data_IF_509389193223
#
_entry.id   IF_509389193223
#
_cell.length_a   1.000
_cell.length_b   1.000
_cell.length_c   1.000
_cell.angle_alpha   90.00
_cell.angle_beta   90.00
_cell.angle_gamma   90.00
#
_symmetry.space_group_name_H-M   'P 1'
#
loop_
_entity.id
_entity.type
_entity.pdbx_description
1 polymer ?
#
# COMPACT_ATOMS: atom_id res chain seq x y z
N UNK A 1 -12.15 32.10 4.59
CA UNK A 1 -12.17 31.35 5.95
C UNK A 1 -11.34 30.47 5.97
N UNK A 2 -10.35 30.56 7.13
CA UNK A 2 -9.53 29.70 7.20
C UNK A 2 -9.94 28.84 8.54
N UNK A 3 -9.27 27.16 8.15
CA UNK A 3 -9.47 26.19 8.94
C UNK A 3 -8.32 26.31 10.31
N UNK A 4 -9.39 26.13 11.55
CA UNK A 4 -8.36 26.40 12.52
C UNK A 4 -8.73 25.26 13.76
N UNK A 5 -7.61 24.55 14.22
CA UNK A 5 -7.72 23.14 15.16
C UNK A 5 -7.71 24.09 16.09
N UNK A 6 -8.43 23.46 17.24
CA UNK A 6 -8.75 24.14 18.52
C UNK A 6 -8.44 22.92 19.34
N UNK A 7 -7.92 23.03 20.87
CA UNK A 7 -8.23 22.25 21.85
C UNK A 7 -8.84 23.25 22.82
N UNK A 8 -10.12 22.50 23.66
CA UNK A 8 -11.05 23.31 24.29
C UNK A 8 -11.31 22.08 25.88
N UNK A 9 -11.61 22.92 27.27
CA UNK A 9 -12.61 22.07 27.89
C UNK A 9 -13.55 22.07 27.72
N UNK A 10 -14.65 21.18 28.04
CA UNK A 10 -15.87 20.76 28.23
C UNK A 10 -16.10 20.94 30.04
N UNK A 11 -17.74 21.07 29.98
CA UNK A 11 -18.42 21.50 31.37
C UNK A 11 -17.84 20.23 32.36
N UNK A 12 -17.59 19.53 32.02
CA UNK A 12 -17.01 18.33 32.71
C UNK A 12 -15.54 18.17 32.73
N UNK A 13 -14.86 19.31 32.51
CA UNK A 13 -13.41 19.42 32.56
C UNK A 13 -12.73 18.25 31.45
N UNK A 14 -13.21 17.85 30.62
CA UNK A 14 -12.79 16.50 29.56
C UNK A 14 -12.18 17.75 28.24
N UNK A 15 -10.86 17.32 27.85
CA UNK A 15 -10.59 18.03 26.53
C UNK A 15 -10.89 17.72 25.66
N UNK A 16 -11.69 18.30 24.81
CA UNK A 16 -12.08 18.36 23.54
C UNK A 16 -11.04 19.06 22.33
N UNK A 17 -11.04 18.16 21.44
CA UNK A 17 -9.84 18.66 20.12
C UNK A 17 -10.97 18.73 18.93
N UNK A 18 -10.74 19.76 17.92
CA UNK A 18 -11.44 19.58 16.87
C UNK A 18 -10.91 20.98 16.11
N UNK A 19 -11.98 20.77 14.48
CA UNK A 19 -11.49 21.48 13.56
C UNK A 19 -12.60 22.87 13.62
N UNK A 20 -12.44 24.07 12.99
CA UNK A 20 -13.07 25.43 12.95
C UNK A 20 -12.85 26.14 11.97
N UNK A 21 -13.92 26.52 11.02
CA UNK A 21 -13.51 27.51 10.54
C UNK A 21 -13.97 28.69 10.90
N UNK A 22 -12.99 29.86 10.33
CA UNK A 22 -13.62 31.38 10.84
C UNK A 22 -12.66 32.01 9.93
N UNK A 23 -12.58 33.68 10.15
CA UNK A 23 -12.07 34.14 9.84
C UNK A 23 -10.59 34.36 10.75
N UNK A 24 -10.76 34.31 11.54
CA UNK A 24 -9.75 35.15 12.95
C UNK A 24 -9.89 33.66 14.29
N UNK A 25 -8.60 34.06 14.59
CA UNK A 25 -8.38 33.05 16.16
C UNK A 25 -9.47 33.67 17.16
N UNK A 26 -9.98 35.01 16.97
CA UNK A 26 -10.91 35.75 17.74
C UNK A 26 -12.06 35.33 17.94
N UNK A 27 -12.44 34.50 16.51
CA UNK A 27 -13.87 34.39 16.07
C UNK A 27 -14.39 32.97 16.18
N UNK A 28 -12.80 32.02 16.22
CA UNK A 28 -13.35 30.76 16.61
C UNK A 28 -13.20 30.70 18.63
N UNK A 29 -12.75 31.68 18.78
CA UNK A 29 -12.64 31.67 20.59
C UNK A 29 -14.00 32.03 20.47
N UNK A 30 -14.69 32.91 20.08
CA UNK A 30 -16.24 33.54 20.43
C UNK A 30 -17.25 32.04 20.19
N UNK A 31 -16.77 31.33 19.01
CA UNK A 31 -17.63 30.23 18.68
C UNK A 31 -17.53 29.01 19.70
N UNK A 32 -16.25 28.68 19.72
CA UNK A 32 -15.85 27.60 21.22
C UNK A 32 -16.90 28.11 22.37
N UNK A 33 -16.93 29.43 23.08
CA UNK A 33 -17.76 30.08 24.47
C UNK A 33 -19.37 29.82 23.68
N UNK A 34 -19.56 30.22 22.35
CA UNK A 34 -20.98 30.23 22.23
C UNK A 34 -21.15 28.29 22.55
N UNK A 35 -20.56 27.34 22.21
CA UNK A 35 -20.88 26.07 22.56
C UNK A 35 -20.72 25.38 23.70
N UNK A 36 -20.52 26.47 25.04
CA UNK A 36 -20.04 25.62 26.27
C UNK A 36 -18.90 25.60 26.57
N UNK A 37 -17.56 25.89 25.28
CA UNK A 37 -16.35 24.88 25.35
C UNK A 37 -15.27 26.34 25.88
N UNK A 38 -14.73 25.43 26.78
CA UNK A 38 -13.01 26.86 26.89
C UNK A 38 -11.82 26.38 26.37
N UNK A 39 -11.75 27.37 25.26
CA UNK A 39 -10.87 27.28 24.59
C UNK A 39 -9.26 27.38 25.40
N UNK A 40 -8.20 26.65 25.29
CA UNK A 40 -7.13 26.42 25.43
C UNK A 40 -6.46 26.75 24.88
N UNK A 41 -6.44 25.96 23.06
CA UNK A 41 -5.75 27.03 22.38
C UNK A 41 -6.26 26.10 21.00
N UNK A 42 -5.95 27.79 19.81
CA UNK A 42 -6.65 27.24 19.08
C UNK A 42 -5.41 28.34 18.07
N UNK A 43 -5.20 27.08 16.89
CA UNK A 43 -3.86 27.83 15.55
C UNK A 43 -4.16 27.47 14.98
N UNK A 44 -4.10 28.12 13.83
CA UNK A 44 -4.71 27.92 12.39
C UNK A 44 -4.12 26.55 11.49
N UNK A 45 -4.75 25.82 11.47
CA UNK A 45 -3.82 24.71 10.39
C UNK A 45 -2.93 25.01 9.48
N UNK A 46 -2.95 26.39 8.62
CA UNK A 46 -2.23 26.60 8.04
C UNK A 46 -0.46 27.25 8.30
N UNK A 47 -0.32 27.75 10.06
CA UNK A 47 0.63 28.75 10.27
C UNK A 47 1.78 28.25 10.38
N UNK A 48 2.14 26.98 10.79
CA UNK A 48 2.72 25.95 11.15
C UNK A 48 4.25 25.72 10.00
N UNK A 49 3.63 26.44 8.71
CA UNK A 49 4.56 26.69 7.66
C UNK A 49 5.28 27.89 7.24
N UNK A 50 4.58 29.19 8.35
CA UNK A 50 4.94 30.48 7.75
C UNK A 50 5.88 30.78 8.45
N UNK A 51 6.85 30.41 9.69
CA UNK A 51 7.47 30.82 10.49
C UNK A 51 9.03 30.14 10.48
N UNK A 52 9.40 29.56 9.72
CA UNK A 52 10.44 29.41 8.95
C UNK A 52 11.26 29.97 7.23
N UNK A 53 10.89 30.73 6.80
CA UNK A 53 11.17 31.03 5.59
C UNK A 53 12.25 32.25 5.68
N UNK A 54 13.41 31.88 6.49
CA UNK A 54 14.30 32.62 5.78
C UNK A 54 15.55 31.35 6.11
N UNK A 55 16.05 30.77 5.07
CA UNK A 55 17.34 30.70 4.37
C UNK A 55 17.07 29.47 3.52
N UNK A 56 17.50 29.64 2.53
CA UNK A 56 17.75 28.02 1.27
C UNK A 56 17.89 27.46 1.22
N UNK A 57 17.11 26.68 0.32
CA UNK A 57 17.49 25.21 -0.01
C UNK A 57 16.85 24.36 0.60
N UNK A 58 15.68 23.56 0.22
CA UNK A 58 15.10 22.48 -0.13
C UNK A 58 14.19 22.33 1.11
N UNK A 59 13.03 22.22 0.10
CA UNK A 59 11.89 21.44 0.49
C UNK A 59 11.70 20.67 1.44
N UNK A 60 11.57 20.92 2.71
CA UNK A 60 11.40 20.32 3.72
C UNK A 60 9.59 19.67 4.02
N UNK A 61 9.27 18.77 3.18
CA UNK A 61 8.35 17.77 2.93
C UNK A 61 7.58 17.19 4.89
N UNK A 62 6.90 18.33 4.97
CA UNK A 62 6.47 18.55 6.52
C UNK A 62 6.29 16.27 6.67
N UNK A 63 7.47 16.00 7.58
CA UNK A 63 7.06 14.44 8.02
C UNK A 63 5.39 14.27 8.48
N UNK A 64 4.47 14.89 8.75
CA UNK A 64 3.43 15.03 9.25
C UNK A 64 1.79 15.42 8.60
N UNK A 65 2.68 15.43 7.23
CA UNK A 65 1.36 15.61 6.85
C UNK A 65 0.01 14.54 6.66
N UNK A 66 -1.39 15.12 6.73
CA UNK A 66 -2.18 14.15 6.74
C UNK A 66 -2.48 12.77 5.85
N UNK A 67 -1.92 11.60 5.97
CA UNK A 67 -2.12 10.92 5.04
C UNK A 67 -3.47 10.17 5.19
N UNK A 68 -4.35 10.06 4.16
CA UNK A 68 -5.51 9.19 4.31
C UNK A 68 -4.88 7.46 3.92
N UNK A 69 -6.13 7.20 4.69
CA UNK A 69 -5.86 5.46 3.68
C UNK A 69 -6.49 5.16 2.54
N UNK A 70 -6.22 4.45 1.92
CA UNK A 70 -6.82 3.94 0.77
C UNK A 70 -8.26 3.88 0.94
N UNK A 71 -8.89 3.21 1.65
CA UNK A 71 -10.28 2.89 2.58
C UNK A 71 -10.86 4.23 2.48
N UNK A 72 -10.29 5.29 3.04
CA UNK A 72 -11.02 6.75 3.42
C UNK A 72 -11.14 7.47 1.80
N UNK A 73 -9.97 7.47 1.35
CA UNK A 73 -9.73 7.93 0.55
C UNK A 73 -10.67 7.62 -0.41
N UNK A 74 -11.36 5.85 -0.81
CA UNK A 74 -12.05 5.86 -1.39
C UNK A 74 -13.47 6.08 -1.52
N UNK A 75 -14.15 5.94 0.34
CA UNK A 75 -15.13 6.74 0.45
C UNK A 75 -15.41 7.90 0.05
N UNK A 76 -14.23 8.62 0.31
CA UNK A 76 -14.12 10.50 0.36
C UNK A 76 -14.58 10.31 -1.34
N UNK A 77 -13.82 9.96 -2.10
CA UNK A 77 -13.99 9.83 -3.45
C UNK A 77 -15.69 9.34 -4.15
N UNK A 78 -16.10 8.54 -3.61
CA UNK A 78 -17.15 7.83 -3.50
C UNK A 78 -18.49 9.14 -2.98
N UNK A 79 -18.21 9.97 -1.90
CA UNK A 79 -19.06 10.48 -1.52
C UNK A 79 -19.16 11.72 -2.15
N UNK A 80 -18.01 12.17 -2.99
CA UNK A 80 -17.82 13.56 -3.48
C UNK A 80 -18.29 12.97 -4.76
N UNK A 81 -18.33 12.06 -5.17
CA UNK A 81 -18.83 11.28 -7.10
C UNK A 81 -20.41 11.80 -6.39
N UNK A 82 -20.79 10.84 -5.91
CA UNK A 82 -22.31 11.51 -5.20
C UNK A 82 -23.04 12.32 -5.34
N UNK A 83 -22.22 13.53 -4.74
CA UNK A 83 -22.47 15.01 -4.54
C UNK A 83 -22.79 15.26 -5.52
N UNK A 84 -21.43 15.57 -6.17
CA UNK A 84 -21.28 16.23 -7.72
C UNK A 84 -22.11 15.98 -9.09
N UNK A 85 -22.83 14.18 -8.28
CA UNK A 85 -23.81 13.91 -9.47
C UNK A 85 -24.94 14.43 -9.81
N UNK A 86 -25.80 14.97 -8.17
CA UNK A 86 -26.86 15.52 -7.40
C UNK A 86 -26.59 17.03 -7.80
N UNK A 87 -25.78 17.17 -8.96
CA UNK A 87 -25.32 18.93 -9.01
C UNK A 87 -25.36 20.07 -7.88
N UNK A 88 -24.89 19.69 -6.87
CA UNK A 88 -24.33 20.61 -6.31
C UNK A 88 -22.95 21.18 -6.01
N UNK A 89 -23.20 22.26 -5.43
CA UNK A 89 -21.99 23.54 -5.50
C UNK A 89 -20.70 22.94 -5.06
N UNK A 90 -19.61 22.73 -5.80
CA UNK A 90 -18.44 21.63 -5.18
C UNK A 90 -18.23 21.85 -3.91
N UNK A 91 -18.31 23.33 -3.26
CA UNK A 91 -17.81 23.68 -2.02
C UNK A 91 -19.10 23.49 -1.00
N UNK A 92 -19.66 22.75 -0.93
CA UNK A 92 -21.12 22.85 -0.63
C UNK A 92 -20.88 21.28 -0.59
N UNK A 93 -20.29 20.51 -1.52
CA UNK A 93 -19.80 19.00 -1.77
C UNK A 93 -18.77 18.64 -0.65
N UNK A 94 -17.97 19.58 -0.75
CA UNK A 94 -16.43 19.34 -0.21
C UNK A 94 -16.79 19.64 1.76
N UNK A 95 -18.16 20.59 2.05
CA UNK A 95 -18.26 20.76 3.49
C UNK A 95 -18.79 19.26 3.61
N UNK A 96 -20.19 19.21 3.16
CA UNK A 96 -20.79 17.69 3.59
C UNK A 96 -19.87 16.73 3.69
N UNK A 97 -19.11 16.17 2.31
CA UNK A 97 -17.60 15.43 2.78
C UNK A 97 -16.99 15.47 4.28
N UNK A 98 -16.65 16.53 4.42
CA UNK A 98 -15.79 17.11 5.78
C UNK A 98 -17.09 16.88 6.80
N UNK A 99 -17.73 16.95 6.95
CA UNK A 99 -18.72 16.49 7.93
C UNK A 99 -19.19 15.22 8.35
N UNK A 100 -19.22 14.63 7.50
CA UNK A 100 -19.69 13.05 7.30
C UNK A 100 -18.40 12.16 7.93
N UNK A 101 -17.01 12.75 8.04
CA UNK A 101 -15.96 12.07 8.24
C UNK A 101 -15.40 12.47 10.18
N UNK A 102 -15.54 11.14 10.32
CA UNK A 102 -14.66 11.31 11.59
C UNK A 102 -13.50 11.49 12.01
N UNK A 103 -12.44 11.08 11.28
CA UNK A 103 -11.03 11.54 11.45
C UNK A 103 -10.72 13.16 11.56
N UNK A 104 -10.81 13.52 12.53
CA UNK A 104 -9.96 14.81 12.43
C UNK A 104 -9.06 15.65 11.15
N UNK A 105 -7.93 14.54 11.20
CA UNK A 105 -7.23 14.79 10.38
C UNK A 105 -8.00 15.06 8.98
N UNK A 106 -8.71 14.09 8.30
CA UNK A 106 -9.41 14.08 7.08
C UNK A 106 -10.18 15.12 6.85
N UNK A 107 -10.79 15.88 7.98
CA UNK A 107 -11.98 16.52 7.75
C UNK A 107 -11.30 18.06 7.95
N UNK A 108 -9.73 18.31 8.37
CA UNK A 108 -9.10 19.44 8.42
C UNK A 108 -8.55 19.41 6.96
N UNK A 109 -8.22 18.58 6.52
CA UNK A 109 -7.62 17.99 4.43
C UNK A 109 -8.42 18.56 3.92
N UNK A 110 -10.14 18.25 3.81
CA UNK A 110 -11.25 18.36 2.72
C UNK A 110 -11.63 19.95 3.25
N UNK A 111 -11.52 20.41 4.23
CA UNK A 111 -11.83 21.64 4.67
C UNK A 111 -10.42 22.57 4.10
N UNK A 112 -9.60 22.40 4.18
CA UNK A 112 -8.22 22.98 3.55
C UNK A 112 -8.61 22.54 1.95
N UNK A 113 -8.75 21.87 1.51
CA UNK A 113 -9.10 21.58 -0.01
C UNK A 113 -10.39 22.82 -0.63
N UNK A 114 -11.48 22.85 0.40
CA UNK A 114 -12.65 23.27 0.30
C UNK A 114 -12.57 24.96 0.64
N UNK A 115 -11.44 26.00 1.47
CA UNK A 115 -11.41 27.10 1.15
C UNK A 115 -10.39 27.35 0.20
N UNK A 116 -9.66 26.78 -0.77
CA UNK A 116 -9.22 27.02 -1.61
C UNK A 116 -9.97 26.65 -3.01
N UNK A 117 -11.16 26.10 -3.10
CA UNK A 117 -12.03 26.17 -4.46
C UNK A 117 -12.92 27.39 -3.53
N UNK A 118 -13.02 27.84 -2.51
CA UNK A 118 -14.00 29.10 -2.40
C UNK A 118 -13.05 30.40 -2.31
N UNK A 119 -12.08 30.29 -2.32
CA UNK A 119 -11.02 31.29 -3.22
C UNK A 119 -11.00 31.25 -4.64
N UNK A 120 -11.83 30.49 -5.31
CA UNK A 120 -11.81 30.35 -6.63
C UNK A 120 -10.13 29.54 -7.72
N UNK A 121 -9.84 29.10 -6.75
CA UNK A 121 -8.46 27.91 -7.16
C UNK A 121 -9.72 26.55 -7.72
N UNK A 122 -8.94 26.16 -8.55
CA UNK A 122 -9.35 24.23 -9.20
C UNK A 122 -9.22 23.76 -8.17
N UNK A 123 -10.45 22.60 -8.04
CA UNK A 123 -10.27 21.35 -7.29
C UNK A 123 -8.69 20.94 -7.68
N UNK A 124 -8.59 20.70 -8.94
CA UNK A 124 -7.07 19.71 -9.25
C UNK A 124 -5.76 20.86 -8.15
N UNK A 125 -5.96 22.00 -8.52
CA UNK A 125 -4.75 22.69 -8.01
C UNK A 125 -5.24 22.73 -6.43
N UNK A 126 -6.05 22.60 -5.70
CA UNK A 126 -6.45 22.89 -4.18
C UNK A 126 -5.82 21.10 -4.07
N UNK A 127 -6.00 20.07 -4.61
CA UNK A 127 -5.51 18.92 -4.03
C UNK A 127 -4.03 18.47 -4.24
N UNK A 128 -3.55 19.38 -5.17
CA UNK A 128 -2.57 19.43 -5.51
C UNK A 128 -1.29 19.84 -4.30
N UNK A 129 -1.77 20.69 -3.40
CA UNK A 129 -1.05 20.75 -2.20
C UNK A 129 -1.12 19.28 -1.35
N UNK A 130 -1.65 18.88 -1.76
CA UNK A 130 -1.42 17.14 -0.89
C UNK A 130 -1.36 15.50 -1.78
N UNK A 131 -0.09 16.03 -2.55
CA UNK A 131 0.44 15.13 -3.21
C UNK A 131 0.25 13.57 -2.92
N UNK A 132 0.85 13.17 -1.21
CA UNK A 132 0.68 11.99 -0.58
C UNK A 132 -0.74 11.36 -0.42
N UNK A 133 -1.93 12.22 -0.48
CA UNK A 133 -3.27 11.77 -0.30
C UNK A 133 -3.65 11.80 -2.05
N UNK A 134 -3.30 12.71 -3.08
CA UNK A 134 -4.48 12.96 -3.94
C UNK A 134 -2.67 12.53 -5.34
N UNK A 135 -2.62 10.86 -5.86
CA UNK A 135 -1.75 11.29 -6.24
C UNK A 135 -1.99 11.80 -7.85
N UNK A 136 -0.74 11.40 -8.65
CA UNK A 136 -0.79 12.36 -9.90
C UNK A 136 -1.75 11.81 -10.96
N UNK A 137 -2.04 10.49 -10.62
CA UNK A 137 -3.82 10.31 -12.04
C UNK A 137 -4.66 10.93 -11.43
N UNK A 138 -5.01 11.06 -10.15
CA UNK A 138 -6.14 11.56 -9.52
C UNK A 138 -6.47 12.55 -9.74
N UNK A 139 -5.07 13.76 -9.48
CA UNK A 139 -5.16 15.11 -9.97
C UNK A 139 -5.20 15.54 -11.52
N UNK A 140 -4.85 14.37 -12.15
CA UNK A 140 -4.97 14.91 -13.57
C UNK A 140 -6.47 13.73 -14.15
N UNK A 141 -6.96 13.29 -13.75
CA UNK A 141 -8.17 13.17 -13.91
C UNK A 141 -9.10 14.16 -13.53
N UNK A 142 -8.93 14.64 -12.27
CA UNK A 142 -9.90 16.03 -11.82
C UNK A 142 -9.84 16.75 -12.46
N UNK A 143 -9.02 16.94 -13.15
CA UNK A 143 -7.95 18.70 -13.62
C UNK A 143 -9.20 18.74 -14.90
N UNK A 144 -8.89 17.27 -15.80
CA UNK A 144 -9.54 16.93 -17.30
C UNK A 144 -10.53 17.10 -16.73
N UNK A 145 -11.77 16.36 -15.70
CA UNK A 145 -12.41 16.44 -15.65
C UNK A 145 -13.41 18.14 -15.46
N UNK A 146 -12.80 19.28 -14.68
CA UNK A 146 -12.78 20.14 -14.50
C UNK A 146 -12.90 21.30 -15.50
N UNK A 147 -11.53 20.62 -16.87
CA UNK A 147 -11.71 21.15 -18.37
C UNK A 147 -12.79 21.71 -19.00
N UNK A 148 -13.30 19.78 -19.24
CA UNK A 148 -14.17 19.49 -19.63
C UNK A 148 -15.78 19.55 -19.25
N UNK A 149 -15.78 20.44 -17.97
CA UNK A 149 -16.79 20.56 -17.72
C UNK A 149 -18.19 18.79 -17.12
N UNK A 150 -16.64 17.91 -17.35
CA UNK A 150 -17.45 16.57 -16.57
C UNK A 150 -16.52 16.04 -15.41
N UNK A 151 -16.73 17.06 -14.40
CA UNK A 151 -16.40 16.44 -12.87
C UNK A 151 -17.18 15.31 -12.61
N UNK A 152 -18.61 15.31 -12.49
CA UNK A 152 -19.51 14.05 -11.66
C UNK A 152 -18.89 12.81 -12.59
N UNK A 153 -18.81 12.69 -13.83
CA UNK A 153 -18.30 11.44 -14.34
C UNK A 153 -16.67 11.26 -13.90
N UNK A 154 -16.48 12.28 -14.35
CA UNK A 154 -14.81 11.62 -13.36
C UNK A 154 -15.00 11.34 -12.49
N UNK A 155 -15.33 12.31 -11.81
CA UNK A 155 -15.04 11.05 -10.03
C UNK A 155 -16.10 10.17 -9.78
N UNK A 156 -16.74 9.98 -10.41
CA UNK A 156 -17.53 8.63 -10.31
C UNK A 156 -16.41 7.00 -11.32
N UNK A 157 -15.87 7.68 -12.37
CA UNK A 157 -14.77 6.92 -12.80
C UNK A 157 -13.38 6.82 -11.27
N UNK A 158 -13.58 7.41 -10.32
CA UNK A 158 -12.41 7.94 -9.93
C UNK A 158 -12.57 6.61 -8.67
N UNK A 159 -13.73 7.06 -8.43
CA UNK A 159 -14.60 6.46 -7.45
C UNK A 159 -14.61 4.50 -7.25
N UNK A 160 -14.90 4.38 -8.68
CA UNK A 160 -14.74 3.24 -9.04
C UNK A 160 -13.30 2.55 -9.04
N UNK A 161 -12.49 3.12 -9.42
CA UNK A 161 -10.39 2.71 -9.86
C UNK A 161 -10.48 2.70 -8.28
N UNK A 162 -10.67 3.84 -7.47
CA UNK A 162 -9.95 3.61 -6.12
C UNK A 162 -11.08 2.72 -4.89
N UNK A 163 -12.20 2.44 -5.12
CA UNK A 163 -12.78 1.07 -4.56
C UNK A 163 -12.24 0.03 -5.34
N UNK A 164 -12.02 -0.55 -6.48
CA UNK A 164 -11.78 -1.49 -7.20
C UNK A 164 -10.11 -2.08 -6.45
N UNK A 165 -9.56 -0.84 -6.30
CA UNK A 165 -7.75 -0.84 -6.09
C UNK A 165 -8.10 -1.60 -4.36
N UNK A 166 -8.35 -0.69 -3.76
CA UNK A 166 -9.13 -0.87 -2.27
C UNK A 166 -9.27 -2.50 -1.84
N UNK A 167 -10.29 -2.89 -2.52
CA UNK A 167 -11.14 -4.43 -2.75
C UNK A 167 -10.14 -5.17 -2.96
N UNK A 168 -9.13 -4.95 -4.39
CA UNK A 168 -8.17 -5.99 -4.14
C UNK A 168 -7.31 -6.25 -3.46
N UNK A 169 -6.18 -5.01 -2.59
CA UNK A 169 -5.73 -4.97 -1.47
C UNK A 169 -6.08 -5.61 -0.02
N UNK A 170 -7.70 -5.51 -0.32
CA UNK A 170 -8.19 -6.15 0.62
C UNK A 170 -8.49 -7.73 0.62
N UNK A 171 -8.57 -8.24 -0.73
CA UNK A 171 -8.35 -9.77 -1.07
C UNK A 171 -7.28 -10.18 -0.66
N UNK A 172 -6.38 -9.05 -1.29
CA UNK A 172 -4.50 -9.86 -0.79
C UNK A 172 -4.47 -10.01 0.48
N UNK A 173 -4.86 -8.49 1.05
CA UNK A 173 -4.38 -8.89 2.94
C UNK A 173 -4.88 -9.76 3.58
N UNK A 174 -6.43 -10.10 2.94
CA UNK A 174 -7.04 -11.37 3.91
C UNK A 174 -6.79 -12.94 3.28
N UNK A 175 -6.62 -13.12 1.95
CA UNK A 175 -5.30 -13.89 1.73
C UNK A 175 -3.95 -14.46 2.57
N UNK A 176 -3.38 -13.46 2.84
CA UNK A 176 -1.73 -13.53 3.22
C UNK A 176 -2.24 -13.82 5.10
N UNK A 177 -3.49 -13.24 5.72
CA UNK A 177 -3.38 -13.89 7.14
C UNK A 177 -3.97 -15.05 7.56
N UNK A 178 -4.49 -16.28 6.78
CA UNK A 178 -3.55 -17.69 6.61
C UNK A 178 -2.20 -18.47 6.41
N UNK A 179 -2.04 -17.90 5.91
CA UNK A 179 -0.56 -18.34 6.03
C UNK A 179 0.55 -17.45 6.86
N UNK A 180 0.48 -16.45 7.31
CA UNK A 180 0.80 -15.74 8.51
C UNK A 180 0.71 -16.60 9.84
N UNK A 181 -0.49 -16.92 10.09
CA UNK A 181 -1.46 -17.63 11.12
C UNK A 181 -0.38 -18.97 10.88
N UNK A 182 -0.58 -19.70 10.25
CA UNK A 182 -0.23 -20.74 10.28
C UNK A 182 1.22 -21.38 10.19
N UNK A 183 2.08 -20.17 9.35
CA UNK A 183 3.32 -19.89 9.95
C UNK A 183 3.85 -20.09 11.56
N UNK A 184 3.28 -18.95 12.40
CA UNK A 184 3.05 -18.51 13.99
C UNK A 184 2.79 -19.75 14.51
N UNK A 185 2.11 -20.33 14.36
CA UNK A 185 1.47 -21.58 15.21
C UNK A 185 2.87 -22.09 14.44
N UNK A 186 3.27 -22.57 13.46
CA UNK A 186 4.15 -23.86 13.23
C UNK A 186 5.43 -23.67 14.34
N UNK A 187 6.10 -21.94 13.96
CA UNK A 187 7.17 -21.67 14.68
C UNK A 187 6.58 -21.71 16.10
N UNK A 188 5.49 -21.69 16.78
CA UNK A 188 5.28 -21.73 18.25
C UNK A 188 5.60 -23.10 18.81
N UNK A 189 4.84 -24.32 18.27
CA UNK A 189 5.04 -25.62 18.20
C UNK A 189 6.66 -26.23 17.95
N UNK A 190 7.35 -25.91 17.07
CA UNK A 190 8.21 -26.27 17.03
C UNK A 190 8.80 -25.64 18.46
N UNK A 191 9.12 -24.13 18.36
CA UNK A 191 9.84 -23.49 19.78
C UNK A 191 9.78 -24.63 20.85
N UNK A 192 8.45 -24.22 21.09
CA UNK A 192 7.94 -25.26 22.25
C UNK A 192 8.45 -26.55 22.53
N UNK A 193 8.46 -27.44 21.07
CA UNK A 193 8.92 -28.52 21.51
C UNK A 193 10.90 -28.61 21.77
N UNK A 194 11.36 -27.61 21.34
CA UNK A 194 12.70 -27.19 21.63
C UNK A 194 13.11 -26.98 22.52
N UNK A 195 12.04 -25.77 23.70
CA UNK A 195 12.65 -25.44 25.13
C UNK A 195 11.76 -26.09 25.93
N UNK A 196 11.05 -27.05 25.98
CA UNK A 196 10.64 -27.85 26.90
C UNK A 196 11.00 -29.38 27.00
N UNK A 197 10.40 -29.89 25.44
CA UNK A 197 10.76 -31.53 25.55
C UNK A 197 12.25 -31.84 25.33
N UNK A 198 12.86 -31.21 24.38
CA UNK A 198 14.25 -31.71 24.13
C UNK A 198 15.73 -31.43 25.25
N UNK A 199 15.34 -30.31 26.40
CA UNK A 199 16.25 -30.33 27.36
C UNK A 199 15.74 -31.53 28.12
N UNK A 200 14.63 -31.95 28.50
CA UNK A 200 13.97 -33.06 29.78
C UNK A 200 14.62 -34.16 29.31
N UNK A 201 14.56 -34.59 27.67
CA UNK A 201 15.14 -35.48 27.23
C UNK A 201 16.58 -35.73 26.93
N UNK A 202 17.52 -34.83 27.07
CA UNK A 202 18.70 -34.95 27.44
C UNK A 202 19.50 -34.85 28.55
N UNK A 203 18.46 -34.46 29.39
CA UNK A 203 18.94 -35.06 31.10
C UNK A 203 18.50 -36.06 31.18
N UNK A 204 17.88 -37.15 30.89
CA UNK A 204 17.86 -38.68 31.17
C UNK A 204 18.75 -38.97 30.22
N UNK A 205 19.21 -38.64 29.07
CA UNK A 205 20.85 -39.22 28.52
C UNK A 205 22.55 -38.75 29.13
N UNK A 206 22.39 -37.36 29.83
CA UNK A 206 23.40 -36.76 30.15
C UNK A 206 23.78 -38.24 31.62
N UNK A 207 23.15 -38.93 32.26
CA UNK A 207 23.44 -39.89 32.90
C UNK A 207 24.11 -40.94 32.64
N UNK A 208 23.76 -41.43 31.22
CA UNK A 208 23.93 -42.98 30.38
C UNK A 208 25.32 -42.90 29.93
N UNK A 209 26.15 -42.05 29.58
CA UNK A 209 27.95 -41.81 29.46
C UNK A 209 27.79 -42.88 27.86
N UNK A 210 27.23 -42.40 26.65
CA UNK A 210 26.65 -42.79 25.54
C UNK A 210 26.88 -41.98 24.45
N UNK A 211 28.07 -42.33 23.42
CA UNK A 211 27.47 -41.19 22.50
C UNK A 211 26.42 -40.81 22.01
N UNK A 212 26.17 -39.99 21.69
CA UNK A 212 24.62 -39.49 21.44
C UNK A 212 24.79 -39.22 19.46
N UNK A 213 23.96 -39.60 19.12
CA UNK A 213 24.10 -39.84 17.44
C UNK A 213 24.03 -38.28 16.80
N UNK A 214 24.55 -37.96 15.44
CA UNK A 214 24.73 -36.59 15.04
C UNK A 214 23.52 -35.37 15.24
N UNK A 215 22.21 -36.50 14.44
CA UNK A 215 21.00 -36.05 14.99
C UNK A 215 20.64 -35.17 15.92
N UNK A 216 20.51 -35.87 17.06
CA UNK A 216 20.33 -35.97 18.20
C UNK A 216 21.54 -34.35 18.99
N UNK A 217 22.36 -35.12 18.50
CA UNK A 217 23.59 -33.68 18.86
C UNK A 217 22.98 -32.36 18.23
N UNK A 218 22.94 -32.38 16.93
CA UNK A 218 22.55 -31.17 16.24
C UNK A 218 21.17 -30.48 16.89
N UNK A 219 20.03 -31.45 17.12
CA UNK A 219 18.94 -30.76 17.54
C UNK A 219 19.34 -30.64 19.23
N UNK A 220 20.21 -30.75 19.91
CA UNK A 220 20.38 -30.30 21.29
C UNK A 220 21.36 -28.73 21.02
N UNK A 221 22.05 -28.73 20.21
CA UNK A 221 22.93 -27.49 19.91
C UNK A 221 21.74 -26.29 19.39
N UNK A 222 21.10 -26.60 18.63
CA UNK A 222 20.12 -25.87 18.16
C UNK A 222 18.94 -25.45 19.30
N UNK A 223 18.43 -26.34 20.25
CA UNK A 223 17.53 -26.06 21.23
C UNK A 223 18.03 -25.18 22.35
N UNK A 224 19.97 -25.51 22.57
CA UNK A 224 20.24 -24.40 23.59
C UNK A 224 20.54 -23.18 22.82
N UNK A 225 20.75 -23.06 21.86
CA UNK A 225 20.86 -21.68 21.19
C UNK A 225 19.66 -20.77 20.86
N UNK A 226 18.38 -21.87 21.17
CA UNK A 226 16.92 -20.77 20.94
C UNK A 226 17.04 -20.79 21.97
N UNK A 227 16.87 -21.15 23.06
CA UNK A 227 16.80 -21.06 24.65
C UNK A 227 17.80 -20.29 25.37
N UNK A 228 19.36 -20.01 25.20
CA UNK A 228 20.05 -18.90 25.61
C UNK A 228 20.14 -17.73 24.90
N UNK A 229 20.32 -17.74 23.40
CA UNK A 229 20.02 -16.64 22.33
C UNK A 229 19.12 -16.26 21.69
N UNK A 230 17.95 -17.15 22.02
CA UNK A 230 16.15 -16.84 21.11
C UNK A 230 16.13 -15.48 21.22
N UNK A 231 16.37 -14.60 21.91
CA UNK A 231 16.51 -12.79 21.59
C UNK A 231 17.22 -12.38 20.94
N UNK A 232 18.35 -12.53 20.64
CA UNK A 232 19.60 -12.46 20.03
C UNK A 232 18.82 -12.26 18.26
N UNK A 233 18.15 -13.59 18.24
CA UNK A 233 17.70 -14.26 16.87
C UNK A 233 16.54 -13.16 16.59
N UNK A 234 15.58 -13.38 17.52
CA UNK A 234 14.39 -11.66 17.39
C UNK A 234 14.93 -10.36 16.90
N UNK A 235 15.99 -9.87 17.74
CA UNK A 235 16.78 -8.92 17.67
C UNK A 235 17.07 -8.86 16.20
N UNK A 236 18.00 -9.68 15.94
CA UNK A 236 18.83 -9.84 14.58
C UNK A 236 17.69 -9.56 13.67
N UNK A 237 16.37 -10.39 13.75
CA UNK A 237 15.10 -10.27 12.78
C UNK A 237 14.78 -9.35 12.82
N UNK A 238 14.28 -8.50 13.89
CA UNK A 238 13.71 -6.98 13.55
C UNK A 238 14.85 -5.71 13.13
N UNK A 239 15.90 -6.39 13.34
CA UNK A 239 17.16 -5.43 12.69
C UNK A 239 17.22 -5.46 11.37
N UNK A 240 17.04 -6.49 10.61
CA UNK A 240 17.54 -7.18 9.00
C UNK A 240 16.43 -6.33 8.61
N UNK A 241 14.94 -6.58 8.90
CA UNK A 241 13.19 -6.05 8.94
C UNK A 241 13.53 -4.24 8.27
N UNK A 242 13.86 -3.77 9.75
CA UNK A 242 14.65 -2.27 9.50
C UNK A 242 15.43 -2.06 8.59
N UNK A 243 16.86 -2.64 8.76
CA UNK A 243 17.99 -2.25 7.27
C UNK A 243 17.22 -2.59 5.81
N UNK A 244 16.51 -4.13 5.72
CA UNK A 244 16.40 -3.84 4.26
C UNK A 244 14.63 -2.45 4.11
N UNK A 245 14.28 -2.04 5.12
CA UNK A 245 13.16 -1.59 4.29
C UNK A 245 14.04 0.12 4.88
N UNK A 246 14.64 0.39 4.85
CA UNK A 246 15.82 1.47 4.73
C UNK A 246 16.31 1.99 3.98
N UNK A 247 16.99 0.47 3.34
CA UNK A 247 17.61 0.09 2.11
C UNK A 247 16.85 0.22 1.03
N UNK A 248 16.09 0.15 0.70
CA UNK A 248 14.70 0.29 -0.22
C UNK A 248 13.91 1.48 -0.43
N UNK A 249 14.42 2.67 0.50
CA UNK A 249 14.11 3.77 0.63
C UNK A 249 15.27 4.52 -0.37
N UNK A 250 16.32 4.13 -0.32
CA UNK A 250 16.81 4.41 -1.38
C UNK A 250 16.80 4.21 -2.91
N UNK A 251 16.27 5.15 -3.96
CA UNK A 251 16.27 4.61 -5.35
C UNK A 251 17.35 3.50 -6.15
N UNK A 252 18.65 3.73 -5.72
CA UNK A 252 19.34 2.79 -6.08
C UNK A 252 19.32 1.19 -5.89
N UNK A 253 19.36 1.26 -4.60
CA UNK A 253 19.19 -0.19 -3.61
C UNK A 253 17.58 -0.81 -4.32
N UNK A 254 16.67 0.51 -4.18
CA UNK A 254 15.24 -0.11 -4.39
C UNK A 254 15.59 -0.91 -6.36
N UNK A 255 16.00 -0.30 -7.19
CA UNK A 255 16.24 -0.32 -8.30
C UNK A 255 16.90 -1.95 -9.04
N UNK A 256 18.09 -1.92 -7.73
CA UNK A 256 18.65 -3.71 -7.80
C UNK A 256 17.46 -4.33 -7.03
N UNK A 257 17.10 -4.35 -6.06
CA UNK A 257 15.97 -5.36 -5.55
C UNK A 257 14.83 -5.64 -6.70
N UNK A 258 14.30 -4.64 -7.12
CA UNK A 258 13.28 -4.70 -8.16
C UNK A 258 13.82 -5.44 -9.57
N UNK A 259 14.83 -5.63 -9.82
CA UNK A 259 15.69 -6.04 -11.11
C UNK A 259 15.64 -7.31 -10.76
N UNK A 260 16.43 -7.75 -9.27
CA UNK A 260 16.28 -9.41 -8.73
C UNK A 260 15.24 -9.96 -8.61
N UNK A 261 14.04 -9.61 -8.37
CA UNK A 261 13.15 -10.11 -8.04
C UNK A 261 12.28 -10.44 -9.15
N UNK A 262 12.52 -9.25 -10.59
CA UNK A 262 12.09 -10.08 -11.97
C UNK A 262 13.04 -11.29 -12.28
N UNK A 263 14.00 -11.27 -11.80
CA UNK A 263 15.14 -13.12 -12.14
C UNK A 263 14.32 -14.14 -11.53
N UNK A 264 13.44 -14.15 -10.55
CA UNK A 264 12.77 -15.45 -9.86
C UNK A 264 11.33 -15.63 -10.92
N UNK A 265 11.32 -16.50 -11.76
CA UNK A 265 10.05 -17.07 -12.63
C UNK A 265 8.55 -16.85 -12.12
N UNK A 266 8.61 -17.45 -10.79
CA UNK A 266 7.26 -16.90 -10.27
C UNK A 266 6.85 -15.45 -9.75
N UNK A 267 7.88 -15.04 -9.11
CA UNK A 267 7.69 -13.47 -8.65
C UNK A 267 7.71 -12.74 -9.71
N UNK A 268 8.42 -12.71 -10.89
CA UNK A 268 8.59 -12.10 -12.11
C UNK A 268 7.30 -12.27 -13.11
N UNK A 269 6.47 -13.09 -12.88
CA UNK A 269 5.13 -13.32 -13.67
C UNK A 269 3.75 -12.11 -12.57
N UNK A 270 3.88 -12.25 -11.61
CA UNK A 270 3.08 -11.73 -10.22
C UNK A 270 3.27 -10.53 -10.29
N UNK A 271 4.64 -10.00 -10.38
CA UNK A 271 4.84 -8.49 -10.22
C UNK A 271 4.35 -7.56 -11.88
N UNK A 272 5.14 -8.00 -12.65
CA UNK A 272 4.53 -8.01 -14.23
C UNK A 272 3.31 -7.73 -14.67
N UNK A 273 2.24 -8.92 -14.09
CA UNK A 273 1.14 -8.64 -13.75
C UNK A 273 0.05 -7.77 -13.38
N UNK A 274 0.68 -7.04 -11.99
CA UNK A 274 0.25 -6.09 -11.00
C UNK A 274 0.24 -5.14 -11.64
N UNK A 275 1.69 -4.43 -12.15
CA UNK A 275 2.20 -3.55 -12.42
C UNK A 275 1.23 -3.17 -14.19
N UNK A 276 1.63 -4.23 -14.62
CA UNK A 276 1.11 -3.95 -16.56
C UNK A 276 -0.86 -3.85 -15.83
N UNK A 277 -1.54 -4.85 -15.31
CA UNK A 277 -2.71 -4.50 -14.95
C UNK A 277 -3.10 -2.99 -14.65
N UNK A 278 -2.30 -2.52 -13.43
CA UNK A 278 -1.97 -1.15 -13.23
C UNK A 278 -2.28 -0.10 -13.93
N UNK A 279 -1.24 0.14 -14.99
CA UNK A 279 -0.83 0.53 -16.53
C UNK A 279 -2.18 0.64 -17.10
N UNK A 280 -2.64 -0.07 -17.47
CA UNK A 280 -3.78 -0.60 -18.76
C UNK A 280 -4.85 -0.08 -18.03
N UNK A 281 -5.22 -0.62 -16.36
CA UNK A 281 -6.08 0.31 -16.23
C UNK A 281 -6.17 2.07 -15.96
N UNK A 282 -5.01 2.30 -15.41
CA UNK A 282 -4.87 3.56 -15.29
C UNK A 282 -4.75 4.92 -16.83
N UNK A 283 -4.64 4.22 -18.09
CA UNK A 283 -3.88 4.24 -19.18
C UNK A 283 -5.66 4.48 -19.54
N UNK A 284 -6.43 3.24 -19.81
CA UNK A 284 -7.85 3.52 -20.31
C UNK A 284 -8.81 4.50 -19.26
N UNK A 285 -8.48 4.21 -18.03
CA UNK A 285 -9.77 5.75 -17.35
C UNK A 285 -9.05 7.41 -17.57
N UNK A 286 -7.93 7.47 -17.59
CA UNK A 286 -7.29 8.74 -17.95
C UNK A 286 -7.64 8.83 -19.83
N UNK A 287 -7.71 8.15 -20.56
CA UNK A 287 -7.92 8.38 -21.89
C UNK A 287 -9.36 8.53 -22.24
N UNK A 288 -10.51 7.48 -21.48
CA UNK A 288 -11.63 7.90 -21.29
C UNK A 288 -12.60 8.97 -20.78
N UNK A 289 -11.33 10.02 -19.89
CA UNK A 289 -11.95 11.43 -19.60
C UNK A 289 -11.29 12.20 -19.73
N UNK A 290 -10.37 12.05 -21.89
CA UNK A 290 -10.37 13.00 -22.48
C UNK A 290 -8.54 13.35 -22.27
N UNK A 291 -8.21 12.77 -21.50
CA UNK A 291 -6.39 13.20 -21.21
C UNK A 291 -6.02 12.29 -22.73
N UNK A 292 -4.79 13.56 -23.09
CA UNK A 292 -3.88 13.65 -24.43
C UNK A 292 -3.35 12.06 -24.52
N UNK A 293 -2.84 11.24 -25.02
CA UNK A 293 -2.22 9.80 -24.95
C UNK A 293 -0.79 9.65 -24.53
N UNK A 294 -0.34 10.90 -24.34
CA UNK A 294 1.48 10.94 -24.37
C UNK A 294 1.51 11.34 -23.03
N UNK A 295 0.35 12.56 -22.30
CA UNK A 295 0.13 12.75 -20.54
C UNK A 295 -0.74 11.45 -19.82
N UNK A 296 -1.61 10.83 -20.67
CA UNK A 296 -1.88 9.41 -20.16
C UNK A 296 -0.99 8.79 -19.47
N UNK A 297 0.26 8.48 -20.82
CA UNK A 297 1.50 7.12 -20.73
C UNK A 297 2.21 7.23 -19.82
N UNK A 298 2.97 9.22 -19.60
CA UNK A 298 3.54 9.36 -18.83
C UNK A 298 3.15 9.01 -16.71
N UNK A 299 1.84 9.46 -16.83
CA UNK A 299 1.02 8.92 -15.41
C UNK A 299 0.69 7.70 -15.46
N UNK A 300 0.33 7.31 -16.31
CA UNK A 300 0.22 5.51 -15.89
C UNK A 300 1.58 5.06 -16.16
N UNK A 301 3.06 5.30 -16.45
CA UNK A 301 4.38 4.74 -16.19
C UNK A 301 4.29 5.78 -14.46
N UNK A 302 4.27 6.57 -13.85
CA UNK A 302 4.45 7.02 -12.62
C UNK A 302 3.43 6.24 -11.67
N UNK A 303 1.95 5.24 -12.04
CA UNK A 303 2.01 5.03 -11.21
C UNK A 303 2.16 3.35 -10.70
N UNK A 304 3.09 2.89 -11.73
CA UNK A 304 3.90 1.16 -11.81
C UNK A 304 5.08 1.36 -10.57
N UNK A 305 5.53 0.62 -9.70
CA UNK A 305 5.42 0.17 -8.47
C UNK A 305 7.12 -0.31 -8.53
N UNK A 306 7.40 -1.38 -9.41
CA UNK A 306 8.59 -1.61 -10.18
C UNK A 306 9.31 -0.67 -10.92
N UNK A 307 10.59 -0.28 -10.19
CA UNK A 307 11.09 0.52 -11.05
C UNK A 307 12.27 0.15 -12.33
N UNK A 308 11.95 -0.73 -12.55
CA UNK A 308 12.67 -1.21 -14.07
C UNK A 308 11.32 -1.47 -14.82
N UNK A 309 10.17 -1.41 -14.39
CA UNK A 309 9.07 -1.66 -15.36
C UNK A 309 8.39 -0.09 -15.54
N UNK A 310 8.63 0.74 -14.91
CA UNK A 310 8.54 2.05 -14.66
C UNK A 310 9.28 2.59 -16.08
N UNK A 311 11.01 2.44 -15.54
CA UNK A 311 12.02 2.63 -16.75
C UNK A 311 11.42 2.56 -17.85
N UNK A 312 10.79 1.20 -18.49
CA UNK A 312 10.28 0.64 -19.82
C UNK A 312 9.17 1.45 -20.17
N UNK A 313 8.27 1.57 -19.19
CA UNK A 313 7.22 2.62 -19.73
C UNK A 313 7.46 4.45 -20.07
N UNK A 314 8.54 4.60 -19.50
CA UNK A 314 9.30 6.07 -20.28
C UNK A 314 9.60 5.55 -21.00
N UNK A 315 10.21 4.53 -21.80
CA UNK A 315 10.76 4.55 -23.15
C UNK A 315 9.70 4.31 -23.92
N UNK A 316 8.67 3.36 -23.89
CA UNK A 316 7.31 3.32 -24.50
C UNK A 316 6.66 5.04 -25.13
N UNK A 317 6.51 5.74 -24.02
CA UNK A 317 6.09 7.14 -24.14
C UNK A 317 6.60 7.83 -25.03
N UNK A 318 8.28 7.78 -24.45
CA UNK A 318 9.32 8.26 -25.65
C UNK A 318 9.39 8.15 -27.33
N UNK A 319 8.91 6.79 -27.17
CA UNK A 319 8.97 6.45 -28.58
C UNK A 319 7.23 6.71 -29.19
N UNK A 320 6.44 7.01 -28.04
CA UNK A 320 5.19 7.30 -28.75
C UNK A 320 5.30 8.83 -29.42
N UNK A 321 6.10 9.23 -28.39
CA UNK A 321 6.45 10.99 -29.03
C UNK A 321 6.62 11.13 -29.95
N UNK A 322 8.00 10.40 -30.48
CA UNK A 322 8.40 10.10 -31.37
C UNK A 322 7.56 9.64 -32.58
N UNK A 323 6.89 9.33 -32.88
CA UNK A 323 5.61 9.19 -34.04
C UNK A 323 5.65 7.52 -34.19
N UNK A 324 5.81 6.96 -33.15
CA UNK A 324 5.51 5.23 -33.04
C UNK A 324 4.34 5.32 -32.56
N UNK A 325 3.56 4.01 -33.01
CA UNK A 325 2.41 3.34 -32.46
C UNK A 325 2.44 3.00 -31.06
N UNK A 326 1.54 2.96 -30.46
CA UNK A 326 1.78 2.56 -29.27
C UNK A 326 1.99 0.87 -29.17
N UNK A 327 1.40 0.21 -29.89
CA UNK A 327 1.53 -1.36 -29.88
C UNK A 327 2.63 -1.48 -30.34
N UNK A 328 3.85 -0.81 -31.47
CA UNK A 328 5.22 -1.11 -31.99
C UNK A 328 5.82 -0.45 -30.84
N UNK A 329 5.27 0.67 -29.96
CA UNK A 329 6.48 0.65 -28.72
C UNK A 329 6.26 -0.31 -27.17
N UNK A 330 4.74 -0.42 -27.42
CA UNK A 330 5.43 -1.70 -26.13
C UNK A 330 5.35 -3.13 -26.76
N UNK A 331 5.32 -3.37 -27.89
CA UNK A 331 6.13 -4.79 -28.36
C UNK A 331 7.91 -4.89 -28.49
N UNK A 332 7.73 -3.83 -28.19
CA UNK A 332 9.81 -3.50 -28.30
C UNK A 332 10.09 -3.79 -26.83
N UNK A 333 9.32 -3.56 -25.49
CA UNK A 333 9.40 -3.85 -24.74
C UNK A 333 9.52 -5.09 -23.71
N UNK A 334 10.17 -6.04 -23.22
CA UNK A 334 9.53 -7.58 -22.74
C UNK A 334 9.10 -7.76 -21.82
N UNK A 335 8.67 -6.44 -21.30
CA UNK A 335 7.58 -6.65 -19.82
C UNK A 335 6.19 -6.73 -19.89
N UNK A 336 5.65 -6.39 -21.61
CA UNK A 336 4.51 -5.99 -21.25
C UNK A 336 4.25 -7.71 -22.41
N UNK A 337 3.03 -8.00 -21.55
CA UNK A 337 2.34 -9.12 -21.82
C UNK A 337 1.74 -9.03 -23.29
N UNK A 338 1.90 -10.29 -24.01
CA UNK A 338 1.34 -10.39 -25.45
C UNK A 338 -0.06 -10.18 -25.77
N UNK A 339 -1.09 -10.74 -24.93
CA UNK A 339 -2.08 -10.37 -24.88
C UNK A 339 -2.29 -8.62 -25.00
N UNK A 340 -2.00 -8.04 -23.83
CA UNK A 340 -2.21 -6.69 -23.85
C UNK A 340 -1.55 -5.75 -25.03
N UNK A 341 -0.14 -6.30 -25.52
CA UNK A 341 0.17 -5.83 -26.60
C UNK A 341 -1.20 -5.84 -27.83
N UNK A 342 -1.53 -7.34 -27.67
CA UNK A 342 -2.47 -7.27 -28.86
C UNK A 342 -3.64 -6.70 -29.03
N UNK A 343 -4.34 -6.55 -27.53
CA UNK A 343 -5.81 -5.72 -27.60
C UNK A 343 -5.12 -4.04 -27.37
N UNK A 344 -3.76 -3.56 -27.36
CA UNK A 344 -3.90 -2.30 -27.99
C UNK A 344 -3.59 -2.02 -29.33
N UNK A 345 -2.81 -2.93 -30.42
CA UNK A 345 -3.18 -3.37 -31.47
C UNK A 345 -4.74 -3.15 -32.18
N UNK A 346 -5.14 -3.94 -31.48
CA UNK A 346 -6.63 -3.92 -32.19
C UNK A 346 -7.51 -2.53 -31.75
N UNK A 347 -7.29 -2.20 -30.42
CA UNK A 347 -7.60 -0.93 -30.61
C UNK A 347 -7.05 0.37 -31.51
N UNK A 348 -6.01 0.49 -31.48
CA UNK A 348 -5.51 1.56 -32.09
C UNK A 348 -6.04 1.45 -33.83
N UNK A 349 -6.40 0.19 -34.51
CA UNK A 349 -6.95 -0.03 -35.55
C UNK A 349 -8.25 0.44 -35.39
N UNK A 350 -8.84 -0.03 -34.46
CA UNK A 350 -10.76 0.39 -34.21
C UNK A 350 -10.76 1.34 -34.11
N UNK A 351 -9.88 2.15 -33.33
CA UNK A 351 -9.97 3.73 -32.83
C UNK A 351 -10.51 3.69 -31.31
N UNK A 352 -11.06 2.09 -30.60
CA UNK A 352 -11.53 2.15 -29.60
C UNK A 352 -10.28 2.09 -28.15
N UNK A 353 -9.14 2.24 -28.25
CA UNK A 353 -8.21 1.73 -27.83
C UNK A 353 -8.14 2.40 -26.33
N UNK A 354 -9.02 3.08 -25.42
CA UNK A 354 -9.84 2.73 -23.83
C UNK A 354 -10.41 1.47 -23.59
N UNK A 355 -11.37 0.97 -24.18
CA UNK A 355 -11.93 -0.30 -24.18
C UNK A 355 -11.32 -1.47 -24.17
N UNK A 356 -9.98 -1.44 -25.28
CA UNK A 356 -9.52 -2.43 -25.41
C UNK A 356 -8.13 -2.27 -24.26
N UNK A 357 -7.93 -1.49 -23.82
CA UNK A 357 -6.80 -1.26 -22.45
C UNK A 357 -7.73 -1.91 -20.66
N UNK A 358 -9.06 -1.18 -20.95
CA UNK A 358 -9.75 -1.71 -19.57
C UNK A 358 -10.03 -3.28 -19.82
N UNK A 359 -9.89 -4.12 -20.77
CA UNK A 359 -10.30 -5.53 -21.38
C UNK A 359 -8.84 -6.05 -20.97
N UNK A 360 -7.99 -5.19 -21.05
CA UNK A 360 -6.74 -5.86 -20.98
C UNK A 360 -6.56 -5.66 -19.65
N UNK A 361 -6.70 -4.53 -18.98
CA UNK A 361 -6.64 -4.95 -17.42
C UNK A 361 -7.32 -5.65 -16.79
N UNK A 362 -9.18 -5.40 -16.88
CA UNK A 362 -9.60 -6.83 -16.17
C UNK A 362 -8.56 -8.32 -16.47
N UNK A 363 -8.21 -8.21 -17.62
CA UNK A 363 -8.36 -9.72 -17.80
C UNK A 363 -6.66 -9.85 -16.96
N UNK A 364 -5.71 -9.14 -16.87
CA UNK A 364 -4.45 -9.14 -16.17
C UNK A 364 -5.14 -9.26 -14.82
N UNK A 365 -6.01 -9.05 -13.78
CA UNK A 365 -6.37 -8.99 -12.60
C UNK A 365 -7.06 -10.40 -12.32
N UNK A 366 -7.65 -10.64 -13.52
CA UNK A 366 -8.25 -12.12 -13.33
C UNK A 366 -6.94 -13.30 -13.20
N UNK A 367 -5.68 -12.87 -14.10
CA UNK A 367 -4.74 -14.27 -13.93
C UNK A 367 -4.35 -14.10 -13.24
N UNK A 368 -3.76 -12.68 -12.69
CA UNK A 368 -3.41 -12.22 -11.17
C UNK A 368 -3.99 -13.19 -9.97
N UNK A 369 -5.04 -12.70 -9.81
CA UNK A 369 -6.34 -13.59 -8.57
C UNK A 369 -6.03 -14.87 -9.13
N UNK A 370 -5.95 -15.71 -10.00
CA UNK A 370 -6.00 -17.28 -10.37
C UNK A 370 -4.54 -17.85 -9.88
N UNK A 371 -3.40 -16.91 -10.60
CA UNK A 371 -2.23 -17.33 -10.24
C UNK A 371 -1.93 -17.15 -8.60
N UNK A 372 -2.41 -16.10 -8.21
CA UNK A 372 -2.53 -16.19 -6.62
C UNK A 372 -3.56 -17.13 -5.15
N UNK A 373 -4.64 -17.16 -6.08
CA UNK A 373 -5.49 -18.73 -5.87
C UNK A 373 -4.34 -20.22 -6.11
N UNK A 374 -4.19 -20.19 -6.79
CA UNK A 374 -3.34 -21.48 -7.40
C UNK A 374 -1.82 -21.08 -5.86
N UNK A 375 -0.92 -19.88 -5.62
CA UNK A 375 0.13 -20.11 -4.67
C UNK A 375 -0.86 -20.57 -2.97
N UNK A 376 -1.87 -20.06 -3.13
CA UNK A 376 -1.88 -20.18 -1.82
C UNK A 376 -2.65 -21.75 -1.86
N UNK A 377 -3.12 -22.19 -2.36
CA UNK A 377 -3.62 -23.24 -2.45
C UNK A 377 -2.61 -24.41 -2.47
N UNK A 378 -1.23 -24.18 -3.31
CA UNK A 378 0.11 -25.02 -2.71
C UNK A 378 0.42 -24.88 -1.39
N UNK A 379 -0.25 -23.94 -0.95
CA UNK A 379 1.29 -23.41 0.09
C UNK A 379 0.70 -24.12 1.45
N UNK A 380 -0.57 -24.57 1.57
CA UNK A 380 -1.35 -25.38 2.81
C UNK A 380 -0.93 -27.17 2.59
N UNK A 381 -0.57 -27.69 1.40
CA UNK A 381 -0.26 -29.45 1.57
C UNK A 381 1.89 -28.93 1.65
N UNK A 382 2.03 -27.75 1.27
CA UNK A 382 3.59 -27.84 1.07
C UNK A 382 3.97 -27.76 2.73
N UNK A 383 3.32 -26.44 3.67
CA UNK A 383 3.49 -26.29 5.03
C UNK A 383 3.40 -28.02 5.96
N UNK A 384 2.29 -28.55 5.22
CA UNK A 384 1.61 -29.91 6.16
C UNK A 384 3.00 -30.49 5.89
N UNK A 385 3.53 -30.69 4.81
CA UNK A 385 4.66 -31.71 4.38
C UNK A 385 5.59 -31.39 5.18
N UNK A 386 6.16 -29.89 5.48
CA UNK A 386 7.15 -29.27 5.70
C UNK A 386 6.85 -29.55 7.70
N UNK A 387 6.08 -29.25 7.95
CA UNK A 387 5.65 -28.91 9.66
C UNK A 387 5.90 -31.01 9.98
N UNK A 388 5.23 -31.81 8.93
CA UNK A 388 5.12 -32.77 9.31
C UNK A 388 6.56 -33.37 9.15
N UNK A 389 7.19 -33.24 8.56
CA UNK A 389 9.01 -33.56 8.36
C UNK A 389 10.03 -33.15 9.34
N UNK A 390 9.44 -31.96 9.85
CA UNK A 390 10.28 -30.97 10.75
C UNK A 390 9.35 -31.93 12.38
N UNK A 391 8.44 -32.21 12.56
CA UNK A 391 8.03 -33.42 14.09
C UNK A 391 9.29 -34.56 13.47
N UNK A 392 8.76 -35.06 12.84
CA UNK A 392 9.34 -36.65 12.65
C UNK A 392 10.69 -36.21 12.73
N UNK A 393 11.74 -35.39 12.30
CA UNK A 393 12.93 -35.31 12.20
C UNK A 393 13.19 -35.09 13.87
N UNK A 394 12.22 -34.39 14.54
CA UNK A 394 12.88 -34.16 15.95
C UNK A 394 12.24 -35.26 16.64
N UNK A 395 10.78 -36.35 16.36
CA UNK A 395 10.78 -37.18 16.80
C UNK A 395 11.81 -38.34 16.74
N UNK A 396 12.40 -38.84 15.25
CA UNK A 396 13.03 -39.37 15.51
C UNK A 396 14.78 -38.61 16.04
N UNK A 397 15.11 -37.77 16.26
CA UNK A 397 16.40 -37.58 16.98
C UNK A 397 16.22 -37.50 18.44
N UNK A 398 14.95 -37.85 19.23
CA UNK A 398 14.47 -38.24 20.59
C UNK A 398 14.72 -39.76 20.38
N UNK A 399 13.92 -40.41 19.53
CA UNK A 399 14.06 -41.69 19.98
C UNK A 399 15.50 -42.56 19.36
N UNK A 400 16.02 -42.20 18.31
CA UNK A 400 17.41 -43.00 17.96
C UNK A 400 18.08 -43.31 18.91
N UNK A 401 18.44 -42.38 20.26
CA UNK A 401 19.41 -42.90 21.19
C UNK A 401 18.77 -43.76 22.14
N UNK A 402 17.42 -43.59 22.61
CA UNK A 402 16.91 -44.86 23.09
C UNK A 402 16.91 -46.26 22.23
N UNK A 403 16.81 -46.07 21.10
CA UNK A 403 16.98 -47.59 20.16
C UNK A 403 18.41 -48.00 20.61
N UNK A 404 19.44 -47.57 20.76
CA UNK A 404 20.42 -47.96 20.74
C UNK A 404 20.97 -47.90 22.14
N UNK A 405 20.11 -47.34 22.83
CA UNK A 405 20.37 -47.81 24.53
C UNK A 405 19.52 -49.36 24.54
N UNK A 406 18.91 -49.59 23.82
CA UNK A 406 18.32 -51.08 23.85
C UNK A 406 18.59 -52.04 23.37
N UNK A 407 19.53 -51.65 22.29
CA UNK A 407 20.17 -52.98 21.46
C UNK A 407 21.79 -53.42 22.55
N UNK A 408 21.99 -52.47 23.36
CA UNK A 408 23.17 -52.22 24.36
C UNK A 408 22.87 -53.54 25.50
N UNK A 409 21.67 -53.96 25.71
CA UNK A 409 21.22 -54.50 27.11
C UNK A 409 20.92 -55.83 26.31
#
# INVERSE_FOLDING_TARGET
MAAFKYKALDTSGKVVKGVLEGDSERQIRAQLRTKSLRPIEVASAGRRAANSASTESGVRRGLFAPRLSASELALITRQLATLVASALPLDECLQAAAEQTRKASTKALLLQVRSKVAEGHTLAHAMAQFPQTFGDMYRAMVNAGEQAGQLGPVLEQLADYTENRQHTAQKLQMALIYPFVLIGVAIAVVTALMIFVVPEMVGIFAQTKTDLPPLTVALIATSDFLTNHGWILGLAMVTLVVIIHRLLKNPTYKKMSDASLLRIPGIRRVLIGMDTARFSSTLSILMASGVPLLDALRIAGAVMNNLVLRAASKEVAAKVQEGSSLNRALSQEAFFPPMMVHMVASGETSGELETMLERSASNQERELEATLGTVMGLFEPIMVVVMGGLVLTIVMAILLPIFDLNTMV
#
